data_IF_073721507976
#
_entry.id   IF_073721507976
#
_cell.length_a   1.000
_cell.length_b   1.000
_cell.length_c   1.000
_cell.angle_alpha   90.00
_cell.angle_beta   90.00
_cell.angle_gamma   90.00
#
_symmetry.space_group_name_H-M   'P 1'
#
loop_
_entity.id
_entity.type
_entity.pdbx_description
1 polymer ?
#
# COMPACT_ATOMS: atom_id res chain seq x y z
N UNK A 1 -3.98 -8.28 55.91
CA UNK A 1 -3.23 -7.39 55.40
C UNK A 1 -2.97 -8.08 54.29
N UNK A 2 -2.71 -9.05 54.04
CA UNK A 2 -2.05 -10.16 53.07
C UNK A 2 -3.82 -10.69 51.60
N UNK A 3 -4.41 -10.42 52.18
CA UNK A 3 -5.48 -10.24 51.22
C UNK A 3 -5.71 -8.76 50.48
N UNK A 4 -5.58 -7.57 50.40
CA UNK A 4 -4.98 -6.22 49.82
C UNK A 4 -3.65 -6.26 48.95
N UNK A 5 -2.59 -7.04 49.50
CA UNK A 5 -1.81 -7.13 48.99
C UNK A 5 -1.50 -8.13 47.41
N UNK A 6 -2.74 -8.99 47.49
CA UNK A 6 -2.80 -9.99 46.29
C UNK A 6 -3.60 -9.26 45.60
N UNK A 7 -4.73 -8.34 46.37
CA UNK A 7 -5.73 -7.80 45.46
C UNK A 7 -5.09 -6.53 44.35
N UNK A 8 -4.22 -5.72 45.01
CA UNK A 8 -3.24 -4.76 44.02
C UNK A 8 -2.44 -5.48 43.21
N UNK A 9 -2.12 -6.68 43.83
CA UNK A 9 -0.72 -7.54 42.64
C UNK A 9 -1.88 -8.29 41.09
N UNK A 10 -2.92 -8.59 41.55
CA UNK A 10 -3.56 -8.61 40.36
C UNK A 10 -4.35 -7.59 39.87
N UNK A 11 -4.47 -6.83 40.23
CA UNK A 11 -5.39 -5.47 39.36
C UNK A 11 -3.06 -4.76 38.48
N UNK A 12 -2.18 -4.41 39.19
CA UNK A 12 -1.24 -4.69 38.55
C UNK A 12 -0.62 -5.27 37.35
N UNK A 13 -1.12 -6.60 37.49
CA UNK A 13 -0.40 -7.35 36.47
C UNK A 13 -1.53 -7.41 35.18
N UNK A 14 -2.87 -7.56 35.45
CA UNK A 14 -3.82 -6.70 34.46
C UNK A 14 -3.77 -5.57 33.97
N UNK A 15 -3.35 -4.50 34.38
CA UNK A 15 -2.90 -3.50 33.67
C UNK A 15 -1.96 -3.54 33.05
N UNK A 16 -0.94 -3.74 33.60
CA UNK A 16 0.55 -4.17 32.76
C UNK A 16 0.05 -5.03 31.36
N UNK A 17 -0.35 -6.47 31.56
CA UNK A 17 -1.34 -7.07 30.90
C UNK A 17 -1.97 -6.70 29.63
N UNK A 18 -2.79 -5.34 30.06
CA UNK A 18 -3.47 -4.69 28.76
C UNK A 18 -2.88 -3.68 28.00
N UNK A 19 -2.15 -2.95 28.69
CA UNK A 19 -0.84 -2.42 28.17
C UNK A 19 0.11 -3.24 26.85
N UNK A 20 0.35 -4.55 27.52
CA UNK A 20 1.32 -5.05 26.91
C UNK A 20 0.60 -5.30 25.23
N UNK A 21 -0.56 -5.91 25.85
CA UNK A 21 -1.79 -6.17 24.50
C UNK A 21 -1.74 -4.86 23.32
N UNK A 22 -2.34 -3.66 24.00
CA UNK A 22 -1.91 -2.60 23.63
C UNK A 22 -0.74 -1.91 22.65
N UNK A 23 0.08 -2.60 22.95
CA UNK A 23 1.49 -2.11 22.53
C UNK A 23 1.17 -2.94 20.99
N UNK A 24 0.94 -4.24 20.93
CA UNK A 24 0.64 -4.95 19.99
C UNK A 24 0.99 -4.19 18.29
N UNK A 25 0.07 -3.52 18.34
CA UNK A 25 -0.07 -2.75 16.95
C UNK A 25 0.08 -1.90 16.64
N UNK A 26 1.16 -1.04 17.92
CA UNK A 26 2.52 0.50 17.41
C UNK A 26 3.46 -0.66 17.04
N UNK A 27 3.77 -1.75 17.62
CA UNK A 27 4.82 -2.82 17.56
C UNK A 27 5.09 -2.69 15.78
N UNK A 28 3.72 -3.69 15.79
CA UNK A 28 3.47 -3.90 14.35
C UNK A 28 3.67 -3.18 13.55
N UNK A 29 3.25 -1.74 13.07
CA UNK A 29 3.36 -0.59 12.69
C UNK A 29 4.44 -0.25 12.51
N UNK A 30 5.64 -0.22 13.27
CA UNK A 30 6.54 0.21 13.68
C UNK A 30 7.61 -0.79 12.87
N UNK A 31 7.49 -1.43 13.20
CA UNK A 31 7.85 -3.03 12.10
C UNK A 31 7.49 -2.97 10.28
N UNK A 32 5.93 -2.74 9.98
CA UNK A 32 5.65 -2.63 9.19
C UNK A 32 6.99 -1.98 8.27
N UNK A 33 6.65 -0.31 9.06
CA UNK A 33 7.44 0.82 8.44
C UNK A 33 8.61 0.34 8.15
N UNK A 34 9.57 -0.31 8.78
CA UNK A 34 10.67 -0.94 8.65
C UNK A 34 11.06 -1.87 7.79
N UNK A 35 10.09 -2.76 7.69
CA UNK A 35 10.11 -3.68 6.37
C UNK A 35 9.89 -3.18 5.20
N UNK A 36 9.19 -1.89 5.26
CA UNK A 36 8.70 -1.54 3.96
C UNK A 36 10.15 -0.89 2.88
N UNK A 37 10.85 0.09 4.12
CA UNK A 37 12.24 0.18 3.85
C UNK A 37 13.16 -0.67 2.72
N UNK A 38 13.21 -1.61 3.25
CA UNK A 38 13.73 -3.19 2.20
C UNK A 38 13.03 -3.66 1.67
N UNK A 39 12.15 -3.69 1.33
CA UNK A 39 10.61 -4.57 0.52
C UNK A 39 10.41 -3.22 -0.50
N UNK A 40 10.63 -2.22 -0.36
CA UNK A 40 10.26 -1.21 -1.70
C UNK A 40 10.98 -1.11 -2.31
N UNK A 41 12.45 -1.10 -2.88
CA UNK A 41 13.57 -1.21 -3.59
C UNK A 41 12.97 -2.37 -4.58
N UNK A 42 12.61 -3.50 -4.25
CA UNK A 42 11.94 -5.04 -4.64
C UNK A 42 10.79 -5.07 -5.42
N UNK A 43 9.78 -4.40 -4.63
CA UNK A 43 8.74 -3.78 -5.37
C UNK A 43 8.75 -3.15 -6.54
N UNK A 44 9.58 -1.93 -6.47
CA UNK A 44 9.75 -1.04 -7.38
C UNK A 44 10.12 -1.67 -8.76
N UNK A 45 11.56 -2.50 -8.60
CA UNK A 45 12.08 -3.08 -9.75
C UNK A 45 11.34 -3.89 -10.50
N UNK A 46 10.23 -4.44 -9.47
CA UNK A 46 9.34 -5.30 -10.25
C UNK A 46 8.00 -4.62 -10.84
N UNK A 47 7.68 -3.24 -10.23
CA UNK A 47 6.63 -2.63 -11.05
C UNK A 47 7.07 -1.84 -12.79
N UNK A 48 8.94 -2.02 -12.28
CA UNK A 48 9.22 -1.42 -13.71
C UNK A 48 9.20 -2.66 -14.80
N UNK A 49 9.46 -3.97 -13.97
CA UNK A 49 9.65 -5.25 -14.81
C UNK A 49 7.86 -5.34 -15.55
N UNK A 50 6.92 -5.15 -14.59
CA UNK A 50 5.18 -5.45 -14.65
C UNK A 50 5.18 -4.11 -15.87
N UNK A 51 5.58 -3.19 -15.89
CA UNK A 51 5.49 -2.05 -17.10
C UNK A 51 5.85 -2.03 -18.16
N UNK A 52 7.17 -2.49 -18.45
CA UNK A 52 7.94 -3.20 -19.56
C UNK A 52 6.93 -4.21 -20.13
N UNK A 53 6.69 -5.11 -19.61
CA UNK A 53 6.19 -6.84 -19.94
C UNK A 53 4.63 -5.66 -20.29
N UNK A 54 3.85 -4.99 -20.01
CA UNK A 54 2.49 -4.58 -20.18
C UNK A 54 2.29 -3.61 -21.57
N UNK A 55 3.91 -2.51 -21.54
CA UNK A 55 3.98 -1.59 -22.40
C UNK A 55 4.23 -2.42 -23.92
N UNK A 56 5.69 -3.38 -23.43
CA UNK A 56 5.92 -3.98 -24.69
C UNK A 56 5.45 -5.69 -25.23
N UNK A 57 4.69 -6.15 -24.79
CA UNK A 57 4.36 -7.52 -24.88
C UNK A 57 2.71 -7.68 -24.56
N UNK A 58 2.10 -6.79 -23.71
CA UNK A 58 0.45 -7.27 -23.57
C UNK A 58 -0.34 -6.22 -24.30
N UNK A 59 -0.04 -4.92 -24.47
CA UNK A 59 -0.55 -4.04 -25.34
C UNK A 59 -0.33 -4.60 -26.48
N UNK A 60 0.58 -4.75 -27.27
CA UNK A 60 0.81 -4.75 -28.64
C UNK A 60 -0.43 -6.59 -29.04
N UNK A 61 -0.29 -7.28 -27.73
CA UNK A 61 -0.73 -8.67 -27.92
C UNK A 61 -2.26 -8.16 -27.84
N UNK A 62 -2.56 -7.05 -26.94
CA UNK A 62 -4.31 -6.79 -27.94
C UNK A 62 -5.04 -6.40 -28.11
N UNK A 63 -4.08 -5.89 -29.22
CA UNK A 63 -4.57 -6.08 -31.03
C UNK A 63 -5.35 -6.55 -31.26
N UNK A 64 -4.63 -8.55 -31.25
CA UNK A 64 -5.40 -9.28 -31.44
C UNK A 64 -6.82 -9.71 -30.69
N UNK A 65 -7.93 -9.36 -30.95
CA UNK A 65 -9.16 -9.92 -30.42
C UNK A 65 -8.95 -11.55 -29.39
N UNK A 66 -8.51 -12.43 -29.59
CA UNK A 66 -8.56 -13.64 -29.12
C UNK A 66 -7.88 -13.95 -28.21
N UNK A 67 -6.97 -12.44 -28.27
CA UNK A 67 -6.02 -12.64 -27.09
C UNK A 67 -6.04 -11.78 -26.00
N UNK A 68 -7.36 -10.83 -25.83
CA UNK A 68 -7.69 -9.99 -25.29
C UNK A 68 -8.17 -10.08 -23.83
N UNK A 69 -8.81 -11.23 -23.42
CA UNK A 69 -9.17 -11.05 -22.29
C UNK A 69 -7.91 -12.08 -21.54
N UNK A 70 -6.92 -12.76 -21.99
CA UNK A 70 -6.01 -12.85 -21.41
C UNK A 70 -4.73 -11.72 -21.32
N UNK A 71 -4.82 -10.90 -22.20
CA UNK A 71 -3.84 -9.63 -22.12
C UNK A 71 -4.52 -8.42 -21.10
N UNK A 72 -6.02 -8.18 -21.16
CA UNK A 72 -6.69 -7.76 -20.22
C UNK A 72 -6.44 -8.13 -18.95
N UNK A 73 -7.00 -9.40 -18.56
CA UNK A 73 -6.28 -9.80 -17.54
C UNK A 73 -5.10 -9.66 -16.66
N UNK A 74 -3.96 -10.00 -17.24
CA UNK A 74 -3.00 -9.94 -17.50
C UNK A 74 -2.45 -8.35 -16.63
N UNK A 75 -2.65 -7.63 -17.47
CA UNK A 75 -2.63 -5.73 -17.02
C UNK A 75 -3.17 -5.32 -16.13
N UNK A 76 -4.71 -6.25 -15.68
CA UNK A 76 -5.21 -6.03 -14.71
C UNK A 76 -4.44 -6.40 -12.98
N UNK A 77 -3.92 -7.68 -13.56
CA UNK A 77 -3.60 -8.24 -12.54
C UNK A 77 -1.67 -7.59 -12.38
N UNK A 78 -1.39 -6.87 -13.34
CA UNK A 78 -0.41 -5.72 -13.20
C UNK A 78 -0.89 -4.97 -12.19
N UNK A 79 -2.00 -4.56 -12.03
CA UNK A 79 -2.28 -2.95 -11.43
C UNK A 79 -1.97 -3.20 -10.28
N UNK A 80 -1.38 -4.41 -9.56
CA UNK A 80 -1.48 -4.88 -8.10
C UNK A 80 0.00 -4.85 -7.41
N UNK A 81 0.93 -4.58 -8.65
CA UNK A 81 2.49 -4.25 -8.43
C UNK A 81 2.60 -2.58 -7.94
N UNK A 82 1.60 -1.90 -8.30
CA UNK A 82 1.88 -0.43 -8.58
C UNK A 82 1.06 -0.17 -7.51
N UNK A 83 -0.61 -0.80 -7.06
CA UNK A 83 -0.74 -0.19 -5.97
C UNK A 83 0.13 -0.72 -4.46
N UNK A 84 0.47 -1.32 -4.79
CA UNK A 84 1.40 -2.41 -3.48
C UNK A 84 2.12 -1.64 -3.67
N UNK A 85 3.35 -0.84 -4.38
CA UNK A 85 4.25 0.37 -4.88
C UNK A 85 3.78 1.67 -4.42
N UNK A 86 2.21 2.22 -4.39
CA UNK A 86 1.81 3.19 -4.06
C UNK A 86 1.56 3.20 -2.80
N UNK A 87 1.18 2.21 -2.03
CA UNK A 87 1.21 2.08 -0.75
C UNK A 87 1.99 1.91 0.36
N UNK A 88 2.83 1.52 0.00
CA UNK A 88 4.34 1.25 0.71
C UNK A 88 5.07 2.55 0.35
N UNK A 89 5.09 3.55 -0.36
CA UNK A 89 5.64 4.39 -0.61
C UNK A 89 4.92 5.40 0.08
N UNK A 90 3.58 5.40 0.10
CA UNK A 90 2.45 6.43 0.73
C UNK A 90 2.81 6.58 2.41
N UNK A 91 2.49 4.97 2.80
CA UNK A 91 3.24 4.52 4.24
C UNK A 91 4.31 4.94 4.54
N UNK A 92 5.64 4.80 4.37
CA UNK A 92 6.69 5.86 4.13
C UNK A 92 6.72 7.12 4.39
N UNK A 93 6.58 7.55 3.31
CA UNK A 93 6.02 9.39 3.03
C UNK A 93 5.72 9.47 3.91
N UNK A 94 4.33 9.25 4.79
CA UNK A 94 3.54 9.39 5.81
C UNK A 94 4.35 9.54 7.70
N UNK A 95 4.99 8.12 7.37
CA UNK A 95 5.52 7.83 8.28
C UNK A 95 6.96 8.96 8.43
N UNK A 96 7.62 9.15 7.47
CA UNK A 96 9.04 10.02 7.30
C UNK A 96 8.63 11.69 7.70
N UNK A 97 7.50 11.74 7.00
CA UNK A 97 7.10 13.52 6.78
C UNK A 97 6.07 13.80 8.31
N UNK A 98 5.13 13.17 8.45
CA UNK A 98 4.39 13.35 9.67
C UNK A 98 4.27 12.50 10.64
N UNK A 99 4.89 11.36 10.77
CA UNK A 99 4.90 10.60 11.46
C UNK A 99 4.06 9.16 11.95
N UNK A 100 4.06 8.23 13.00
CA UNK A 100 3.48 7.19 13.26
C UNK A 100 2.30 7.41 13.44
N UNK A 101 2.28 8.17 13.90
CA UNK A 101 0.38 8.28 14.22
C UNK A 101 -0.63 8.66 12.94
N UNK A 102 -0.10 9.18 12.02
CA UNK A 102 -1.10 9.60 10.64
C UNK A 102 -1.14 8.72 10.16
N UNK A 103 0.48 8.31 9.95
CA UNK A 103 0.92 6.46 9.60
C UNK A 103 -0.16 5.38 9.70
N UNK A 104 -0.56 5.27 11.12
CA UNK A 104 -1.29 4.46 11.85
C UNK A 104 -2.86 4.63 11.18
N UNK A 105 -3.31 5.90 11.17
CA UNK A 105 -4.93 6.60 10.91
C UNK A 105 -5.22 6.21 9.43
N UNK A 106 -3.76 6.30 8.68
CA UNK A 106 -3.89 5.98 7.51
C UNK A 106 -4.34 4.63 6.94
N UNK A 107 -3.66 3.78 7.71
CA UNK A 107 -4.15 2.25 7.64
C UNK A 107 -5.22 1.87 8.23
N UNK A 108 -5.55 2.31 9.55
CA UNK A 108 -6.58 1.91 9.96
C UNK A 108 -7.80 2.37 9.20
N UNK A 109 -7.79 3.31 8.36
CA UNK A 109 -8.56 3.73 6.96
C UNK A 109 -8.74 2.80 6.40
N UNK A 110 -8.80 1.05 6.22
CA UNK A 110 -8.22 0.30 4.94
C UNK A 110 -7.22 0.28 4.39
N UNK A 111 -5.87 1.08 4.95
CA UNK A 111 -5.37 1.51 3.48
C UNK A 111 -5.48 2.76 2.56
N UNK A 112 -6.67 3.11 2.63
CA UNK A 112 -7.10 3.99 1.24
C UNK A 112 -6.42 5.37 1.80
N UNK A 113 -6.91 5.78 3.05
CA UNK A 113 -6.54 7.48 3.75
C UNK A 113 -5.23 7.09 3.98
N UNK A 114 -4.23 6.18 3.96
CA UNK A 114 -2.63 6.53 3.43
C UNK A 114 -2.16 7.79 2.25
N UNK A 115 -2.73 7.58 1.27
CA UNK A 115 -2.66 7.74 -0.25
C UNK A 115 -2.75 9.45 -0.06
N UNK A 116 -4.00 10.04 0.57
CA UNK A 116 -4.09 11.34 0.94
C UNK A 116 -3.38 11.94 1.90
N UNK A 117 -2.65 11.07 2.35
CA UNK A 117 -2.19 11.73 3.85
C UNK A 117 -0.76 11.67 3.42
N UNK A 118 -0.52 10.71 2.49
CA UNK A 118 1.21 11.15 1.39
C UNK A 118 1.29 12.46 0.70
N UNK A 119 0.00 12.49 0.43
CA UNK A 119 -0.32 13.81 -0.58
C UNK A 119 0.19 14.52 0.20
N UNK A 120 -0.75 15.03 1.24
CA UNK A 120 -0.83 16.47 2.10
C UNK A 120 0.52 16.40 3.26
N UNK A 121 1.14 15.12 3.76
CA UNK A 121 2.47 15.17 3.89
C UNK A 121 3.76 16.08 3.03
N UNK A 122 3.76 15.16 1.50
CA UNK A 122 4.55 15.66 0.49
C UNK A 122 4.62 17.14 0.61
N UNK A 123 3.06 17.70 0.00
CA UNK A 123 2.89 18.91 -0.24
C UNK A 123 3.46 20.07 1.14
N UNK A 124 2.68 19.90 2.24
CA UNK A 124 3.18 20.59 3.47
C UNK A 124 4.46 20.60 3.63
N UNK A 125 5.46 19.70 3.27
CA UNK A 125 6.74 19.60 3.26
C UNK A 125 7.55 19.85 2.39
N UNK A 126 6.87 20.24 1.37
CA UNK A 126 7.71 20.81 -0.14
C UNK A 126 8.10 19.91 -1.08
N UNK A 127 7.81 18.90 -0.86
CA UNK A 127 8.91 17.48 -1.23
C UNK A 127 7.65 17.52 -2.80
N UNK A 128 7.87 18.11 -3.83
CA UNK A 128 7.53 17.99 -4.88
C UNK A 128 7.12 16.43 -6.00
N UNK A 129 8.62 16.31 -5.72
CA UNK A 129 8.95 14.77 -6.38
C UNK A 129 8.25 13.69 -5.77
N UNK A 130 8.09 13.96 -4.53
CA UNK A 130 7.00 12.55 -3.82
C UNK A 130 5.25 13.10 -4.21
N UNK A 131 4.79 14.03 -4.86
CA UNK A 131 3.62 14.30 -4.84
C UNK A 131 3.81 13.59 -6.44
N UNK A 132 4.74 14.06 -7.43
CA UNK A 132 4.72 13.35 -8.81
C UNK A 132 4.73 12.24 -8.53
N UNK A 133 5.27 11.29 -7.63
CA UNK A 133 5.82 9.74 -7.89
C UNK A 133 4.13 9.02 -7.09
N UNK A 134 3.58 9.71 -6.16
CA UNK A 134 2.44 9.64 -5.36
C UNK A 134 1.67 9.84 -6.73
N UNK A 135 0.93 10.68 -7.30
CA UNK A 135 0.18 11.13 -8.32
C UNK A 135 0.41 9.70 -9.65
N UNK A 136 1.69 9.59 -10.14
CA UNK A 136 1.70 8.69 -11.40
C UNK A 136 1.70 7.31 -11.19
N UNK A 137 2.17 6.92 -9.36
CA UNK A 137 1.55 5.81 -9.28
C UNK A 137 -0.10 5.31 -8.50
N UNK A 138 -0.71 6.55 -8.23
CA UNK A 138 -2.16 6.11 -8.14
C UNK A 138 -3.00 6.51 -10.09
N UNK A 139 -2.26 7.14 -11.05
CA UNK A 139 -2.64 7.13 -12.34
C UNK A 139 -2.90 5.76 -12.86
N UNK A 140 -1.14 4.80 -12.90
CA UNK A 140 -0.95 3.96 -12.96
C UNK A 140 -1.85 2.65 -12.35
N UNK A 141 -1.86 2.77 -11.43
CA UNK A 141 -2.68 1.70 -10.49
C UNK A 141 -4.03 1.71 -10.83
N UNK A 142 -4.42 2.87 -11.00
CA UNK A 142 -6.17 2.92 -11.54
C UNK A 142 -6.27 2.64 -12.58
N UNK A 143 -5.17 3.40 -13.98
CA UNK A 143 -5.36 3.17 -15.46
C UNK A 143 -5.12 1.73 -15.87
N UNK A 144 -4.00 0.78 -15.47
CA UNK A 144 -4.13 -0.70 -15.59
C UNK A 144 -5.35 -1.33 -15.11
N UNK A 145 -6.15 -0.86 -13.79
CA UNK A 145 -7.19 -1.75 -13.48
C UNK A 145 -7.98 -1.31 -14.55
N UNK A 146 -8.25 -0.30 -14.56
CA UNK A 146 -9.59 0.18 -15.57
C UNK A 146 -8.76 -0.23 -17.26
N UNK A 147 -7.81 -0.04 -17.78
CA UNK A 147 -7.82 -0.54 -18.82
C UNK A 147 -7.63 -2.11 -19.01
N UNK A 148 -6.96 -2.64 -18.19
CA UNK A 148 -6.83 -4.37 -18.24
C UNK A 148 -8.19 -5.00 -18.14
N UNK A 149 -9.29 -4.43 -17.13
CA UNK A 149 -10.76 -4.81 -17.41
C UNK A 149 -11.30 -4.37 -18.79
N UNK A 150 -11.62 -3.12 -19.14
CA UNK A 150 -12.05 -3.05 -20.29
C UNK A 150 -12.04 -3.61 -21.50
N UNK A 151 -10.23 -4.03 -21.51
CA UNK A 151 -9.85 -4.93 -22.86
C UNK A 151 -10.07 -6.03 -22.23
N UNK A 152 -10.25 -6.60 -21.46
CA UNK A 152 -10.54 -8.27 -21.40
C UNK A 152 -12.40 -8.19 -21.51
N UNK A 153 -13.42 -7.06 -21.15
CA UNK A 153 -14.60 -7.77 -21.41
C UNK A 153 -14.96 -7.44 -23.05
N UNK A 154 -14.03 -6.34 -23.64
CA UNK A 154 -14.06 -6.23 -25.34
C UNK A 154 -13.31 -7.84 -26.38
N UNK A 155 -13.14 -8.42 -24.95
CA UNK A 155 -12.61 -10.17 -25.87
C UNK A 155 -13.61 -10.69 -25.61
N UNK A 156 -14.70 -10.64 -24.76
CA UNK A 156 -15.67 -11.91 -24.14
C UNK A 156 -17.08 -11.49 -24.99
N UNK A 157 -17.73 -10.38 -25.61
CA UNK A 157 -18.70 -10.15 -26.46
C UNK A 157 -18.23 -10.78 -27.54
N UNK A 158 -17.46 -11.44 -27.88
CA UNK A 158 -17.55 -12.92 -29.43
C UNK A 158 -17.24 -13.86 -28.82
#
# INVERSE_FOLDING_TARGET
MGSFVKGMGSVAFWVVAFLAFLSLPVVFFIGLAKASTYILPWVSTFAWFCLAVVVFILLPLSIFKKLRVYTGTAIYLASFAFGLLLFLFSLLTTWSLWGGFWAFVGVAGFGGLIIPFALLSTIFNGVWVGVGIIVALLVLTWGFRFAGLATAMSGEEE
#
